data_IF_783742261990
#
_entry.id   IF_783742261990
#
_cell.length_a   1.000
_cell.length_b   1.000
_cell.length_c   1.000
_cell.angle_alpha   90.00
_cell.angle_beta   90.00
_cell.angle_gamma   90.00
#
_symmetry.space_group_name_H-M   'P 1'
#
loop_
_entity.id
_entity.type
_entity.pdbx_description
1 polymer ?
#
# COMPACT_ATOMS: atom_id res chain seq x y z
N UNK A 1 -49.74 -35.40 36.54
CA UNK A 1 -49.94 -35.57 35.15
C UNK A 1 -49.30 -34.04 35.34
N UNK A 2 -47.91 -33.64 34.76
CA UNK A 2 -46.91 -32.39 34.42
C UNK A 2 -47.04 -32.22 33.06
N UNK A 3 -47.77 -31.20 32.36
CA UNK A 3 -47.24 -31.06 31.09
C UNK A 3 -46.34 -30.21 30.75
N UNK A 4 -44.80 -30.88 30.56
CA UNK A 4 -43.95 -29.87 29.84
C UNK A 4 -44.00 -28.90 28.84
N UNK A 5 -43.57 -27.59 29.05
CA UNK A 5 -43.92 -26.92 27.45
C UNK A 5 -42.89 -26.83 26.49
N UNK A 6 -43.34 -27.21 25.21
CA UNK A 6 -42.49 -27.44 24.55
C UNK A 6 -41.18 -26.21 24.44
N UNK A 7 -40.47 -26.60 24.17
CA UNK A 7 -39.08 -25.71 23.83
C UNK A 7 -39.23 -26.18 22.09
N UNK A 8 -39.85 -24.86 21.88
CA UNK A 8 -38.80 -24.54 20.58
C UNK A 8 -37.48 -23.81 20.19
N UNK A 9 -36.78 -24.91 19.05
CA UNK A 9 -35.47 -24.20 18.83
C UNK A 9 -35.29 -23.14 18.12
N UNK A 10 -34.75 -22.05 18.96
CA UNK A 10 -34.72 -20.67 18.64
C UNK A 10 -34.24 -20.89 17.06
N UNK A 11 -34.52 -20.57 15.95
CA UNK A 11 -33.81 -20.80 14.86
C UNK A 11 -32.80 -19.01 15.21
N UNK A 12 -31.58 -19.70 15.24
CA UNK A 12 -30.28 -19.14 14.90
C UNK A 12 -30.28 -18.52 13.49
N UNK A 13 -31.18 -17.25 13.33
CA UNK A 13 -30.86 -17.02 11.66
C UNK A 13 -29.45 -16.92 11.74
N UNK A 14 -28.37 -17.77 11.00
CA UNK A 14 -27.13 -17.60 10.69
C UNK A 14 -26.77 -16.62 9.51
N UNK A 15 -26.15 -16.24 9.83
CA UNK A 15 -25.52 -15.14 9.15
C UNK A 15 -25.27 -15.51 7.85
N UNK A 16 -26.19 -15.69 6.42
CA UNK A 16 -25.55 -15.90 5.33
C UNK A 16 -24.23 -14.80 4.83
N UNK A 17 -23.06 -14.93 4.53
CA UNK A 17 -22.19 -14.40 3.98
C UNK A 17 -21.83 -14.57 2.55
N UNK A 18 -21.91 -13.10 1.89
CA UNK A 18 -21.56 -13.38 0.36
C UNK A 18 -20.21 -13.46 0.34
N UNK A 19 -20.27 -14.07 -0.84
CA UNK A 19 -18.32 -15.05 -1.39
C UNK A 19 -17.97 -14.44 -2.25
N UNK A 20 -16.79 -14.47 -2.02
CA UNK A 20 -16.12 -13.58 -2.80
C UNK A 20 -14.39 -14.45 -3.36
N UNK A 21 -14.47 -14.39 -5.00
CA UNK A 21 -12.97 -15.28 -5.53
C UNK A 21 -12.21 -14.28 -5.79
N UNK A 22 -10.92 -14.06 -5.14
CA UNK A 22 -9.45 -13.67 -5.31
C UNK A 22 -8.81 -14.31 -6.42
N UNK A 23 -8.51 -13.14 -7.02
CA UNK A 23 -7.81 -13.44 -8.05
C UNK A 23 -6.46 -12.73 -8.32
N UNK A 24 -5.36 -13.41 -9.12
CA UNK A 24 -4.09 -12.81 -8.83
C UNK A 24 -3.06 -13.39 -9.52
N UNK A 25 -1.84 -12.67 -10.20
CA UNK A 25 -0.63 -13.46 -10.97
C UNK A 25 0.23 -13.77 -9.43
N UNK A 26 1.39 -14.27 -9.58
CA UNK A 26 2.51 -14.57 -8.28
C UNK A 26 2.78 -13.59 -7.31
N UNK A 27 2.73 -13.58 -6.02
CA UNK A 27 2.94 -12.68 -5.44
C UNK A 27 4.60 -12.27 -5.52
N UNK A 28 5.91 -13.47 -5.87
CA UNK A 28 7.41 -12.97 -6.11
C UNK A 28 7.48 -11.53 -6.24
N UNK A 29 6.21 -11.25 -7.82
CA UNK A 29 7.14 -10.21 -8.20
C UNK A 29 6.29 -8.66 -7.97
N UNK A 30 5.06 -9.28 -7.01
CA UNK A 30 4.22 -7.98 -6.43
C UNK A 30 4.54 -7.22 -5.51
N UNK A 31 5.07 -5.56 -5.88
CA UNK A 31 5.15 -4.80 -4.98
C UNK A 31 3.97 -4.43 -3.95
N UNK A 32 2.74 -5.59 -3.76
CA UNK A 32 1.29 -5.02 -2.91
C UNK A 32 1.00 -6.39 -2.30
N UNK A 33 2.29 -6.86 -1.78
CA UNK A 33 2.02 -8.22 -1.09
C UNK A 33 1.44 -7.99 0.12
N UNK A 34 1.87 -7.55 0.97
CA UNK A 34 1.36 -6.82 1.86
C UNK A 34 -0.26 -6.52 2.00
N UNK A 35 -0.97 -6.05 1.05
CA UNK A 35 -2.01 -5.72 1.13
C UNK A 35 -2.94 -6.70 0.86
N UNK A 36 -2.30 -7.68 0.24
CA UNK A 36 -3.28 -8.64 -0.47
C UNK A 36 -3.05 -9.76 0.85
N UNK A 37 -2.12 -9.71 1.60
CA UNK A 37 -2.08 -10.64 2.76
C UNK A 37 -3.27 -9.93 3.89
N UNK A 38 -3.12 -8.62 3.90
CA UNK A 38 -4.56 -7.75 4.84
C UNK A 38 -5.51 -8.19 4.52
N UNK A 39 -6.06 -8.07 3.15
CA UNK A 39 -7.38 -8.30 2.13
C UNK A 39 -7.34 -9.64 2.76
N UNK A 40 -7.30 -11.36 2.14
CA UNK A 40 -7.20 -12.26 2.35
C UNK A 40 -7.41 -12.43 4.18
N UNK A 41 -6.56 -12.21 4.78
CA UNK A 41 -6.60 -12.45 6.27
C UNK A 41 -8.15 -11.67 6.62
N UNK A 42 -8.07 -10.75 6.60
CA UNK A 42 -10.08 -9.73 6.69
C UNK A 42 -11.05 -11.02 5.98
N UNK A 43 -11.02 -11.45 4.69
CA UNK A 43 -12.37 -12.05 3.99
C UNK A 43 -12.33 -13.48 4.89
N UNK A 44 -11.32 -13.91 4.81
CA UNK A 44 -10.93 -15.68 5.22
C UNK A 44 -11.64 -15.27 7.14
N UNK A 45 -11.44 -13.97 7.76
CA UNK A 45 -11.92 -14.09 9.42
C UNK A 45 -13.14 -13.56 8.96
N UNK A 46 -14.03 -13.40 8.23
CA UNK A 46 -15.27 -12.54 7.62
C UNK A 46 -15.54 -11.22 8.75
N UNK A 47 -13.96 -10.53 8.40
CA UNK A 47 -13.87 -9.03 9.08
C UNK A 47 -14.69 -8.29 8.06
N UNK A 48 -15.04 -8.22 6.63
CA UNK A 48 -15.29 -7.42 5.48
C UNK A 48 -17.07 -7.86 5.85
N UNK A 49 -17.25 -6.66 6.75
CA UNK A 49 -19.09 -7.02 7.42
C UNK A 49 -20.24 -7.69 5.72
N UNK A 50 -20.18 -8.56 6.11
CA UNK A 50 -21.48 -9.26 5.09
C UNK A 50 -20.54 -10.52 4.25
N UNK A 51 -18.83 -10.38 3.83
CA UNK A 51 -18.50 -10.66 3.33
C UNK A 51 -17.26 -11.58 3.75
N UNK A 52 -17.02 -12.92 2.81
CA UNK A 52 -16.14 -14.07 3.15
C UNK A 52 -14.96 -14.78 1.75
N UNK A 53 -13.86 -15.35 1.66
CA UNK A 53 -13.52 -15.36 0.60
C UNK A 53 -13.61 -16.95 0.57
N UNK A 54 -14.03 -16.73 -0.59
CA UNK A 54 -14.37 -18.13 -1.23
C UNK A 54 -13.45 -18.97 -1.36
N UNK A 55 -12.31 -18.31 -2.24
CA UNK A 55 -11.40 -18.82 -2.68
C UNK A 55 -10.18 -18.00 -3.08
N UNK A 56 -8.65 -18.26 -3.28
CA UNK A 56 -7.69 -17.90 -3.65
C UNK A 56 -7.30 -18.25 -5.11
N UNK A 57 -7.24 -17.83 -6.26
CA UNK A 57 -6.31 -18.03 -7.48
C UNK A 57 -5.03 -17.42 -7.77
N UNK A 58 -3.86 -18.17 -7.66
CA UNK A 58 -2.97 -17.55 -8.13
C UNK A 58 -2.41 -18.41 -9.24
N UNK A 59 -1.50 -17.98 -9.73
CA UNK A 59 -0.93 -18.21 -10.62
C UNK A 59 0.14 -17.40 -11.62
N UNK A 60 1.30 -17.73 -12.36
CA UNK A 60 2.08 -16.89 -12.99
C UNK A 60 1.45 -16.38 -14.38
N UNK A 61 1.49 -15.33 -14.45
CA UNK A 61 1.03 -14.19 -15.90
C UNK A 61 1.83 -14.90 -17.21
N UNK A 62 0.60 -15.65 -17.70
CA UNK A 62 0.94 -16.04 -18.84
C UNK A 62 0.57 -17.67 -18.74
N UNK A 63 1.34 -18.63 -17.69
CA UNK A 63 0.13 -19.61 -17.06
C UNK A 63 -0.64 -19.98 -18.35
N UNK A 64 -0.41 -21.21 -18.75
CA UNK A 64 -1.58 -21.72 -19.13
C UNK A 64 -3.04 -21.78 -18.81
N UNK A 65 -4.07 -21.83 -19.05
CA UNK A 65 -5.16 -22.15 -18.64
C UNK A 65 -5.40 -21.08 -16.88
N UNK A 66 -5.03 -19.88 -17.35
CA UNK A 66 -5.04 -19.45 -15.61
C UNK A 66 -6.03 -18.62 -15.51
N UNK A 67 -6.53 -17.34 -17.29
CA UNK A 67 -7.42 -16.58 -17.20
C UNK A 67 -8.63 -17.90 -17.08
N UNK A 68 -8.33 -18.79 -17.88
CA UNK A 68 -10.24 -19.38 -18.00
C UNK A 68 -10.23 -20.32 -16.60
N UNK A 69 -8.98 -20.43 -15.56
CA UNK A 69 -9.28 -21.06 -14.24
C UNK A 69 -10.60 -19.88 -13.52
N UNK A 70 -9.86 -18.79 -13.75
CA UNK A 70 -10.31 -17.27 -12.82
C UNK A 70 -11.70 -16.98 -13.50
N UNK A 71 -11.93 -17.47 -14.96
CA UNK A 71 -13.27 -17.09 -15.51
C UNK A 71 -14.38 -18.08 -14.85
N UNK A 72 -13.83 -19.44 -14.93
CA UNK A 72 -15.02 -20.02 -14.52
C UNK A 72 -14.86 -20.55 -13.03
N UNK A 73 -14.12 -19.82 -11.87
CA UNK A 73 -14.20 -20.38 -10.75
C UNK A 73 -15.56 -19.25 -9.84
N UNK A 74 -15.87 -18.05 -10.03
CA UNK A 74 -16.90 -17.68 -9.30
C UNK A 74 -17.98 -18.80 -9.16
N UNK A 75 -18.66 -19.28 -10.79
CA UNK A 75 -19.81 -20.31 -10.81
C UNK A 75 -19.01 -21.34 -10.36
N UNK A 76 -18.09 -21.89 -10.30
CA UNK A 76 -18.06 -23.57 -9.54
C UNK A 76 -17.95 -22.88 -7.92
N UNK A 77 -17.39 -22.42 -7.65
CA UNK A 77 -17.79 -22.27 -5.96
C UNK A 77 -19.00 -21.46 -5.58
N UNK A 78 -19.59 -21.05 -6.51
CA UNK A 78 -21.34 -20.81 -6.46
C UNK A 78 -20.57 -19.28 -5.20
N UNK A 79 -19.87 -18.23 -5.95
CA UNK A 79 -19.32 -16.94 -5.35
C UNK A 79 -20.01 -15.37 -5.71
N UNK A 80 -20.51 -14.59 -5.18
CA UNK A 80 -21.12 -13.75 -5.98
C UNK A 80 -20.09 -12.31 -5.87
N UNK A 81 -19.14 -12.60 -6.30
CA UNK A 81 -17.97 -12.05 -6.91
C UNK A 81 -16.56 -12.25 -7.10
N UNK A 82 -16.17 -11.39 -8.11
CA UNK A 82 -14.59 -11.80 -8.53
C UNK A 82 -14.24 -10.68 -8.44
N UNK A 83 -12.65 -10.73 -7.88
CA UNK A 83 -12.03 -9.31 -7.21
C UNK A 83 -10.47 -9.83 -7.69
N UNK A 84 -10.42 -8.96 -9.12
CA UNK A 84 -8.67 -8.69 -9.40
C UNK A 84 -8.14 -8.21 -8.82
N UNK A 85 -7.10 -8.62 -7.77
CA UNK A 85 -6.80 -7.69 -6.48
C UNK A 85 -5.19 -6.79 -6.69
N UNK A 86 -5.49 -6.85 -8.31
CA UNK A 86 -4.16 -6.00 -8.91
C UNK A 86 -4.03 -5.55 -10.21
N UNK A 87 -4.45 -4.28 -10.85
CA UNK A 87 -4.41 -3.70 -11.80
C UNK A 87 -3.13 -4.63 -12.92
N UNK A 88 -2.11 -4.92 -12.28
CA UNK A 88 -1.27 -5.70 -13.46
C UNK A 88 -1.41 -6.88 -13.65
N UNK A 89 -2.83 -7.46 -13.35
CA UNK A 89 -3.72 -8.46 -13.54
C UNK A 89 -4.35 -8.54 -14.40
N UNK A 90 -5.13 -7.28 -14.40
CA UNK A 90 -6.66 -6.87 -15.13
C UNK A 90 -6.59 -7.89 -16.17
N UNK A 91 -5.64 -8.65 -17.33
CA UNK A 91 -5.94 -9.34 -18.18
C UNK A 91 -6.84 -10.52 -18.01
N UNK A 92 -6.72 -11.02 -16.53
CA UNK A 92 -8.09 -11.81 -15.95
C UNK A 92 -9.13 -11.71 -15.78
N UNK A 93 -9.30 -10.31 -16.31
CA UNK A 93 -11.18 -10.01 -15.80
C UNK A 93 -11.82 -10.65 -17.05
N UNK A 94 -12.58 -11.22 -16.90
CA UNK A 94 -13.65 -12.07 -17.91
C UNK A 94 -13.85 -11.63 -19.23
N UNK A 95 -13.74 -11.89 -20.10
CA UNK A 95 -14.67 -11.15 -21.71
C UNK A 95 -16.18 -11.34 -21.21
N UNK A 96 -16.57 -12.85 -20.56
CA UNK A 96 -17.86 -12.73 -19.48
C UNK A 96 -18.12 -13.10 -18.75
N UNK A 97 -18.76 -12.41 -17.19
CA UNK A 97 -18.59 -12.96 -16.03
C UNK A 97 -20.26 -13.18 -15.88
N UNK A 98 -20.18 -13.90 -14.90
CA UNK A 98 -21.71 -14.62 -14.30
C UNK A 98 -21.67 -13.60 -13.00
N UNK A 99 -21.10 -13.12 -12.16
CA UNK A 99 -21.08 -12.37 -11.33
C UNK A 99 -20.20 -11.16 -11.97
N UNK A 100 -20.40 -9.96 -11.06
CA UNK A 100 -19.32 -8.36 -10.96
C UNK A 100 -18.16 -8.74 -10.87
N UNK A 101 -17.36 -7.73 -11.85
CA UNK A 101 -15.81 -7.55 -11.41
C UNK A 101 -15.20 -6.53 -11.11
N UNK A 102 -14.33 -7.04 -10.01
CA UNK A 102 -14.01 -5.53 -8.98
C UNK A 102 -12.24 -5.92 -9.41
N UNK A 103 -11.92 -4.73 -9.60
CA UNK A 103 -10.09 -4.97 -9.82
C UNK A 103 -9.54 -3.48 -9.12
N UNK A 104 -8.83 -4.20 -7.75
CA UNK A 104 -7.74 -3.16 -6.84
C UNK A 104 -6.49 -2.58 -8.37
N UNK A 105 -6.72 -1.33 -8.41
CA UNK A 105 -5.82 -0.10 -9.03
C UNK A 105 -4.97 0.90 -8.25
N UNK A 106 -3.89 0.06 -7.85
CA UNK A 106 -2.77 1.00 -6.99
C UNK A 106 -2.25 2.21 -7.76
N UNK A 107 -1.49 2.07 -9.27
CA UNK A 107 -0.99 3.05 -9.71
C UNK A 107 -1.68 2.75 -10.96
N UNK A 108 -1.61 3.47 -11.79
CA UNK A 108 -1.34 3.96 -13.16
C UNK A 108 -0.07 4.32 -14.17
N UNK A 109 0.95 4.46 -13.27
CA UNK A 109 2.07 4.99 -13.75
C UNK A 109 2.61 4.00 -15.34
N UNK A 110 2.00 2.54 -15.10
CA UNK A 110 2.91 1.40 -16.51
C UNK A 110 1.70 1.53 -17.56
N UNK A 111 0.52 2.17 -17.38
CA UNK A 111 -0.27 2.66 -18.30
C UNK A 111 -0.35 3.88 -18.37
N UNK A 112 0.00 5.07 -17.96
CA UNK A 112 -0.03 6.48 -18.70
C UNK A 112 1.80 6.90 -17.99
N UNK A 113 2.91 6.66 -18.39
CA UNK A 113 4.04 7.13 -18.11
C UNK A 113 4.02 8.51 -18.41
N UNK A 114 4.31 9.30 -17.17
CA UNK A 114 4.22 11.21 -17.28
C UNK A 114 5.57 11.56 -17.02
N UNK A 115 6.50 12.35 -17.69
CA UNK A 115 7.28 13.06 -17.64
C UNK A 115 6.78 14.19 -16.40
N UNK A 116 6.09 14.60 -15.95
CA UNK A 116 5.62 15.50 -14.85
C UNK A 116 4.75 14.75 -14.17
N UNK A 117 5.29 14.87 -13.03
CA UNK A 117 4.16 14.60 -11.77
C UNK A 117 2.70 15.27 -11.72
N UNK A 118 1.64 15.14 -10.95
CA UNK A 118 0.50 16.67 -10.69
C UNK A 118 1.14 17.47 -10.02
N UNK A 119 1.94 17.96 -9.57
CA UNK A 119 3.11 18.42 -8.96
C UNK A 119 3.98 19.60 -9.72
N UNK A 120 3.69 19.17 -11.53
CA UNK A 120 4.92 20.00 -12.67
C UNK A 120 6.16 19.08 -11.99
N UNK A 121 6.42 18.15 -11.22
CA UNK A 121 8.01 17.81 -10.58
C UNK A 121 8.37 17.03 -11.86
N UNK A 122 8.94 16.62 -12.11
CA UNK A 122 9.77 16.19 -13.32
C UNK A 122 9.93 15.01 -12.58
N UNK A 123 9.43 13.51 -13.37
CA UNK A 123 9.61 12.28 -13.06
C UNK A 123 10.57 11.58 -13.72
N UNK A 124 11.34 11.02 -13.39
CA UNK A 124 12.52 9.93 -13.91
C UNK A 124 12.13 9.25 -14.11
N UNK A 125 11.42 9.04 -15.83
CA UNK A 125 11.15 7.87 -16.16
C UNK A 125 11.80 6.87 -16.34
N UNK A 126 13.34 6.80 -16.27
CA UNK A 126 14.19 5.11 -16.33
C UNK A 126 13.95 4.63 -17.99
N UNK A 127 14.12 3.23 -17.99
CA UNK A 127 14.27 2.57 -18.96
C UNK A 127 12.43 2.16 -19.03
N UNK A 128 11.59 3.31 -19.39
CA UNK A 128 10.05 2.46 -18.93
C UNK A 128 9.84 1.96 -20.47
N UNK A 129 10.38 1.79 -21.64
CA UNK A 129 9.81 0.75 -22.89
C UNK A 129 9.68 -0.50 -22.43
N UNK A 130 8.60 -0.88 -22.50
CA UNK A 130 8.15 -2.42 -22.31
C UNK A 130 8.82 -3.38 -23.68
N UNK A 131 9.08 -4.19 -23.45
CA UNK A 131 9.16 -5.14 -24.36
C UNK A 131 8.19 -5.46 -25.31
N UNK A 132 8.09 -6.35 -26.46
CA UNK A 132 7.09 -6.70 -27.02
C UNK A 132 5.90 -7.50 -26.55
N UNK A 133 6.29 -7.95 -25.94
CA UNK A 133 5.30 -8.92 -24.73
C UNK A 133 4.62 -8.42 -23.36
N UNK A 134 5.73 -7.30 -23.07
CA UNK A 134 5.57 -6.68 -21.81
C UNK A 134 4.19 -5.77 -22.51
N UNK A 135 4.25 -5.07 -23.84
CA UNK A 135 3.71 -4.31 -24.62
C UNK A 135 2.23 -5.26 -24.42
N UNK A 136 2.06 -6.29 -24.38
CA UNK A 136 0.99 -6.66 -25.21
C UNK A 136 0.39 -6.70 -23.99
N UNK A 137 1.07 -7.47 -22.59
CA UNK A 137 -0.15 -7.71 -21.18
C UNK A 137 -0.47 -6.22 -20.97
N UNK A 138 0.39 -5.26 -21.08
CA UNK A 138 -0.26 -3.88 -20.77
C UNK A 138 -1.40 -3.77 -21.04
N UNK A 139 -1.76 -3.41 -23.21
CA UNK A 139 -2.74 -3.68 -23.49
C UNK A 139 -3.57 -4.47 -22.83
N UNK A 140 -3.91 -5.92 -23.12
CA UNK A 140 -4.77 -6.98 -22.02
C UNK A 140 -5.01 -6.33 -20.94
N UNK A 141 -4.34 -5.85 -20.05
CA UNK A 141 -4.30 -5.04 -18.92
C UNK A 141 -5.39 -4.17 -18.96
N UNK A 142 -5.40 -3.25 -19.89
CA UNK A 142 -6.11 -2.04 -20.66
C UNK A 142 -7.26 -2.53 -20.79
N UNK A 143 -7.24 -3.53 -21.25
CA UNK A 143 -8.47 -3.86 -21.91
C UNK A 143 -9.76 -4.57 -20.45
N UNK A 144 -8.63 -5.03 -20.06
CA UNK A 144 -9.80 -5.76 -18.63
C UNK A 144 -10.20 -4.51 -17.90
N UNK A 145 -9.28 -3.90 -17.67
CA UNK A 145 -9.87 -2.61 -16.83
C UNK A 145 -11.11 -1.43 -17.48
N UNK A 146 -11.44 -1.83 -18.60
CA UNK A 146 -12.26 -1.10 -19.32
C UNK A 146 -13.50 -1.84 -19.19
N UNK A 147 -13.35 -3.40 -19.12
CA UNK A 147 -14.36 -4.14 -18.72
C UNK A 147 -14.55 -4.47 -17.40
N UNK A 148 -14.13 -4.13 -16.67
CA UNK A 148 -14.47 -4.20 -14.97
C UNK A 148 -15.57 -3.27 -14.68
N UNK A 149 -16.23 -4.06 -13.71
CA UNK A 149 -17.74 -3.01 -13.02
C UNK A 149 -17.16 -2.16 -11.95
N UNK A 150 -16.00 -2.41 -11.63
CA UNK A 150 -15.84 -1.39 -10.24
C UNK A 150 -14.17 -1.51 -10.55
N UNK A 151 -13.83 -0.29 -10.22
CA UNK A 151 -11.94 -0.03 -10.10
C UNK A 151 -12.19 0.63 -8.47
N UNK A 152 -10.97 -0.06 -7.34
CA UNK A 152 -10.99 0.01 -6.03
C UNK A 152 -9.61 0.73 -6.35
N UNK A 153 -9.67 2.29 -6.45
CA UNK A 153 -8.48 3.02 -6.62
C UNK A 153 -7.98 3.55 -5.53
N UNK A 154 -6.25 3.23 -4.90
CA UNK A 154 -5.40 3.55 -3.64
C UNK A 154 -5.79 4.83 -3.46
N UNK A 155 -5.85 6.03 -4.23
CA UNK A 155 -5.80 7.36 -3.96
C UNK A 155 -6.92 7.75 -4.95
N UNK A 156 -7.30 9.03 -4.82
CA UNK A 156 -7.86 10.45 -5.59
C UNK A 156 -6.87 10.72 -6.68
N UNK A 157 -5.98 10.80 -6.59
CA UNK A 157 -4.70 11.04 -8.08
C UNK A 157 -5.26 9.10 -9.07
N UNK A 158 -5.41 8.29 -8.37
CA UNK A 158 -5.41 7.36 -9.32
C UNK A 158 -6.79 7.14 -9.40
N UNK A 159 -7.72 7.58 -8.08
CA UNK A 159 -9.11 7.55 -8.84
C UNK A 159 -9.32 8.27 -10.29
N UNK A 160 -8.80 9.77 -10.10
CA UNK A 160 -9.25 10.47 -11.56
C UNK A 160 -8.53 10.09 -12.73
N UNK A 161 -7.10 9.61 -12.73
CA UNK A 161 -6.58 8.79 -14.20
C UNK A 161 -7.70 7.63 -14.53
N UNK A 162 -7.95 6.69 -12.89
CA UNK A 162 -8.69 5.93 -13.72
C UNK A 162 -10.07 6.36 -14.41
N UNK A 163 -10.66 7.02 -14.26
CA UNK A 163 -11.97 7.86 -14.61
C UNK A 163 -11.88 8.73 -15.80
N UNK A 164 -10.42 8.91 -16.34
CA UNK A 164 -10.20 9.63 -17.55
C UNK A 164 -9.82 8.41 -18.25
N UNK A 165 -8.71 7.31 -17.59
CA UNK A 165 -8.65 6.22 -18.73
C UNK A 165 -9.61 4.86 -19.52
N UNK A 166 -10.45 4.61 -18.43
CA UNK A 166 -11.52 3.99 -18.32
C UNK A 166 -13.10 4.25 -17.74
N UNK A 167 -13.19 5.35 -18.71
CA UNK A 167 -14.68 6.16 -18.56
C UNK A 167 -15.97 4.96 -18.54
N UNK A 168 -15.76 3.88 -18.89
CA UNK A 168 -17.21 2.73 -18.80
C UNK A 168 -17.04 1.96 -17.45
N UNK A 169 -15.88 2.26 -16.65
CA UNK A 169 -16.13 1.52 -15.44
C UNK A 169 -15.70 2.08 -14.36
N UNK A 170 -17.22 1.97 -13.16
CA UNK A 170 -16.84 2.63 -11.74
C UNK A 170 -16.08 2.92 -11.49
N UNK A 171 -15.85 3.82 -10.73
CA UNK A 171 -13.92 4.24 -9.54
C UNK A 171 -14.98 4.15 -8.07
N UNK A 172 -14.14 3.43 -7.47
CA UNK A 172 -14.16 3.82 -6.04
C UNK A 172 -13.02 4.35 -5.39
N UNK A 173 -12.81 5.09 -4.07
CA UNK A 173 -11.79 5.18 -3.57
C UNK A 173 -11.92 4.16 -2.71
N UNK A 174 -10.59 3.37 -2.49
CA UNK A 174 -10.82 2.09 -1.39
C UNK A 174 -9.03 2.26 -1.43
N UNK A 175 -8.43 2.48 -0.45
CA UNK A 175 -6.66 2.90 0.16
C UNK A 175 -6.00 1.69 0.39
N UNK A 176 -4.92 1.48 -0.17
CA UNK A 176 -3.79 0.67 0.10
C UNK A 176 -4.14 0.23 1.84
N UNK A 177 -3.93 -0.87 2.27
CA UNK A 177 -3.69 -1.03 3.40
C UNK A 177 -2.14 -1.55 3.97
N UNK A 178 -2.52 -1.51 5.52
CA UNK A 178 -0.82 -1.74 6.30
C UNK A 178 -1.45 -2.77 7.49
N UNK A 179 -0.86 -3.52 7.82
CA UNK A 179 -0.96 -4.42 8.43
C UNK A 179 -0.62 -3.83 10.33
N UNK A 180 -1.55 -3.11 10.44
CA UNK A 180 -1.22 -2.28 11.69
C UNK A 180 -1.24 -2.83 12.95
N UNK A 181 -1.32 -4.40 13.23
CA UNK A 181 -0.96 -5.14 14.00
C UNK A 181 0.55 -5.59 14.51
N UNK A 182 1.01 -5.52 13.19
CA UNK A 182 2.66 -5.93 12.86
C UNK A 182 3.21 -4.52 13.41
N UNK A 183 2.91 -3.28 12.46
CA UNK A 183 3.44 -2.63 12.62
C UNK A 183 3.84 -1.45 13.86
N UNK A 184 2.40 -1.70 14.93
CA UNK A 184 2.17 -0.29 15.70
C UNK A 184 3.09 -0.88 17.01
N UNK A 185 4.22 0.10 16.92
CA UNK A 185 4.73 0.08 18.32
C UNK A 185 4.54 0.06 19.67
N UNK A 186 3.12 -0.08 19.68
CA UNK A 186 2.41 -0.22 21.16
C UNK A 186 1.95 -1.34 21.54
N UNK A 187 1.50 -1.68 20.06
CA UNK A 187 1.15 -3.95 20.67
C UNK A 187 2.42 -4.46 20.15
N UNK A 188 3.22 -3.91 19.69
CA UNK A 188 4.39 -4.86 18.72
C UNK A 188 5.82 -3.62 18.90
N UNK A 189 6.17 -3.84 20.33
CA UNK A 189 7.25 -3.08 20.26
C UNK A 189 8.63 -3.77 20.01
N UNK A 190 9.44 -2.98 19.23
CA UNK A 190 10.63 -3.92 18.43
C UNK A 190 12.11 -3.20 19.73
N UNK A 191 12.79 -4.37 19.73
CA UNK A 191 14.06 -3.83 20.64
C UNK A 191 14.81 -3.33 19.57
N UNK A 192 15.80 -2.15 19.68
CA UNK A 192 16.78 -1.73 18.82
C UNK A 192 17.61 -2.32 18.88
N UNK A 193 18.20 -3.62 19.24
CA UNK A 193 19.17 -4.78 18.99
C UNK A 193 19.22 -5.53 17.93
N UNK A 194 17.67 -5.60 17.08
CA UNK A 194 17.60 -5.95 15.90
C UNK A 194 18.02 -5.26 14.99
N UNK A 195 18.54 -3.85 14.44
CA UNK A 195 19.20 -3.40 14.11
C UNK A 195 21.01 -4.00 13.98
N UNK A 196 21.20 -4.65 14.71
CA UNK A 196 22.85 -4.84 15.03
C UNK A 196 23.63 -3.26 14.82
N UNK A 197 24.31 -3.42 13.92
CA UNK A 197 25.50 -2.11 13.79
C UNK A 197 24.68 -0.78 13.35
N UNK A 198 23.46 -1.20 12.43
CA UNK A 198 22.46 0.14 12.15
C UNK A 198 22.28 0.67 13.36
N UNK A 199 21.67 -0.08 14.68
CA UNK A 199 21.60 0.28 15.84
C UNK A 199 21.96 1.45 16.79
N UNK A 200 23.36 1.60 16.56
CA UNK A 200 24.38 2.16 17.43
C UNK A 200 23.81 3.70 17.80
N UNK A 201 22.94 4.17 19.13
CA UNK A 201 22.23 4.81 20.16
C UNK A 201 23.12 6.14 19.84
N UNK A 202 24.47 5.93 19.57
CA UNK A 202 25.22 7.50 18.94
C UNK A 202 24.78 8.29 18.39
N UNK A 203 24.09 7.17 17.59
CA UNK A 203 23.94 7.93 16.17
C UNK A 203 22.48 8.94 16.17
N UNK A 204 22.07 9.54 15.01
CA UNK A 204 21.17 9.94 14.80
C UNK A 204 20.13 9.50 13.62
N UNK A 205 19.37 8.36 13.99
CA UNK A 205 19.16 7.74 12.77
C UNK A 205 17.92 7.85 12.08
N UNK A 206 18.25 7.99 10.53
CA UNK A 206 17.31 8.52 9.44
C UNK A 206 17.19 6.85 8.81
N UNK A 207 15.87 7.00 8.42
CA UNK A 207 15.42 5.36 6.78
C UNK A 207 15.41 6.24 5.92
N UNK A 208 15.96 6.07 4.32
CA UNK A 208 15.02 6.14 3.29
C UNK A 208 14.94 4.78 2.57
N UNK A 209 14.32 4.79 1.10
CA UNK A 209 13.77 3.73 0.39
C UNK A 209 14.97 3.76 -0.51
N UNK A 210 15.61 2.23 -0.41
CA UNK A 210 16.99 1.93 -1.13
C UNK A 210 16.89 1.39 -2.65
N UNK A 211 15.49 1.14 -2.96
CA UNK A 211 14.99 0.77 -4.35
C UNK A 211 15.82 1.40 -5.53
N UNK A 212 16.44 0.26 -6.48
CA UNK A 212 16.96 1.10 -7.91
C UNK A 212 16.05 1.54 -8.62
N UNK A 213 14.49 1.99 -8.61
CA UNK A 213 13.46 2.46 -9.75
C UNK A 213 13.98 4.37 -9.50
N UNK A 214 14.13 4.91 -10.10
CA UNK A 214 14.73 6.50 -10.29
C UNK A 214 13.80 6.98 -9.72
N UNK A 215 12.52 6.55 -9.52
CA UNK A 215 11.48 7.20 -8.86
C UNK A 215 11.25 7.57 -7.62
N UNK A 216 11.78 6.58 -6.98
CA UNK A 216 12.10 6.88 -5.59
C UNK A 216 13.29 7.75 -5.09
N UNK A 217 14.20 8.01 -5.95
CA UNK A 217 14.93 9.15 -5.80
C UNK A 217 16.14 9.01 -4.86
N UNK A 218 16.29 7.45 -4.75
CA UNK A 218 17.77 7.64 -3.61
C UNK A 218 18.92 8.44 -4.27
N UNK A 219 19.22 9.27 -5.34
CA UNK A 219 20.23 9.97 -5.77
C UNK A 219 20.04 11.09 -4.98
N UNK A 220 18.94 11.52 -4.95
CA UNK A 220 18.67 12.73 -4.41
C UNK A 220 19.26 12.72 -2.72
N UNK A 221 18.51 11.83 -2.45
CA UNK A 221 18.88 11.32 -0.86
C UNK A 221 20.39 12.00 -0.73
N UNK A 222 21.13 10.77 -1.53
CA UNK A 222 22.55 10.94 -1.90
C UNK A 222 23.12 12.68 -1.78
N UNK A 223 22.83 13.23 -2.81
CA UNK A 223 22.38 14.70 -2.99
C UNK A 223 22.31 15.38 -1.33
N UNK A 224 21.20 15.29 -0.82
CA UNK A 224 21.05 16.05 0.12
C UNK A 224 22.25 15.74 1.62
N UNK A 225 21.97 14.47 1.59
CA UNK A 225 22.58 13.88 2.78
C UNK A 225 24.29 14.63 2.40
N UNK A 226 25.19 14.86 1.11
CA UNK A 226 26.14 15.25 0.93
C UNK A 226 26.10 16.92 1.08
N UNK A 227 25.23 17.68 1.11
CA UNK A 227 25.40 19.01 1.37
C UNK A 227 24.87 19.34 2.72
N UNK A 228 24.55 18.44 4.08
CA UNK A 228 24.20 18.64 5.05
C UNK A 228 25.79 18.49 5.92
N UNK A 229 25.48 19.98 6.87
CA UNK A 229 26.97 20.54 7.60
C UNK A 229 27.94 19.23 8.08
N UNK A 230 29.48 19.19 8.16
CA UNK A 230 29.98 18.47 8.33
C UNK A 230 29.33 17.73 9.78
N UNK A 231 29.41 18.94 10.61
CA UNK A 231 28.78 18.20 12.08
C UNK A 231 27.84 18.05 12.62
N UNK A 232 26.86 18.26 11.77
CA UNK A 232 25.54 17.77 11.88
C UNK A 232 25.64 16.09 11.17
N UNK A 233 26.64 16.35 9.73
CA UNK A 233 26.49 14.50 9.28
C UNK A 233 27.00 13.68 10.07
N UNK A 234 28.40 14.04 10.60
CA UNK A 234 29.11 12.85 11.48
C UNK A 234 28.04 12.32 12.38
N UNK A 235 27.04 12.80 13.44
CA UNK A 235 26.03 12.17 13.85
C UNK A 235 25.13 11.13 13.29
N UNK A 236 24.71 12.12 11.49
CA UNK A 236 23.52 11.26 11.50
C UNK A 236 24.08 9.44 10.82
N UNK A 237 23.14 8.55 10.79
CA UNK A 237 23.23 7.39 10.22
C UNK A 237 21.74 7.01 9.08
N UNK A 238 22.20 7.18 8.00
CA UNK A 238 21.50 6.57 6.85
C UNK A 238 20.83 5.64 6.69
N UNK A 239 19.82 4.62 6.94
CA UNK A 239 19.69 3.21 7.05
C UNK A 239 19.10 3.44 5.31
N UNK A 240 19.30 2.28 4.60
CA UNK A 240 18.54 2.31 3.41
C UNK A 240 17.89 0.83 3.46
N UNK A 241 16.27 1.04 3.71
CA UNK A 241 15.41 -0.20 3.31
C UNK A 241 15.36 -0.85 1.98
N UNK A 242 14.78 -2.06 1.77
CA UNK A 242 14.75 -2.74 0.64
C UNK A 242 15.40 -3.52 -0.30
N UNK A 243 16.97 -3.20 0.22
CA UNK A 243 17.81 -3.92 -0.59
C UNK A 243 17.69 -5.32 -0.62
N UNK A 244 18.14 -5.78 -1.18
CA UNK A 244 18.47 -7.36 -0.73
C UNK A 244 17.52 -8.00 -0.42
N UNK A 245 17.59 -9.02 0.85
CA UNK A 245 16.54 -10.29 1.50
C UNK A 245 15.97 -8.88 2.10
N UNK A 246 14.89 -8.64 2.17
CA UNK A 246 14.21 -8.37 3.48
C UNK A 246 13.97 -8.82 5.08
N UNK A 247 14.54 -8.43 6.25
CA UNK A 247 14.15 -8.64 7.31
C UNK A 247 13.16 -8.01 7.68
N UNK A 248 11.62 -8.13 7.83
CA UNK A 248 10.64 -7.65 8.23
C UNK A 248 10.35 -6.69 9.98
N UNK A 249 11.62 -7.85 10.59
CA UNK A 249 11.55 -7.48 12.01
C UNK A 249 12.73 -6.10 12.24
N UNK A 250 13.65 -6.41 11.60
CA UNK A 250 14.86 -5.15 11.45
C UNK A 250 13.95 -4.06 11.02
N UNK A 251 13.47 -4.28 9.74
CA UNK A 251 12.29 -3.05 9.50
C UNK A 251 11.68 -2.79 10.44
N UNK A 252 10.68 -3.35 10.94
CA UNK A 252 9.77 -2.91 11.73
C UNK A 252 10.75 -2.08 12.73
N UNK A 253 11.74 -2.26 13.66
CA UNK A 253 12.77 -1.40 14.51
C UNK A 253 13.19 -0.17 13.70
N UNK A 254 13.80 -0.74 12.36
CA UNK A 254 14.25 0.55 11.88
C UNK A 254 12.73 1.87 12.07
N UNK A 255 11.91 1.25 11.61
CA UNK A 255 10.88 2.67 11.29
C UNK A 255 10.71 3.25 12.77
N UNK A 256 10.51 1.76 13.84
CA UNK A 256 10.16 2.48 15.86
C UNK A 256 11.35 3.36 15.87
N UNK A 257 12.44 3.21 15.77
CA UNK A 257 13.28 3.79 16.16
C UNK A 257 14.71 5.06 15.27
N UNK A 258 14.08 5.30 14.51
CA UNK A 258 14.34 6.48 13.47
C UNK A 258 14.03 7.91 13.62
N UNK A 259 14.73 8.30 13.44
CA UNK A 259 14.11 10.46 13.88
C UNK A 259 13.27 10.36 12.92
N UNK A 260 13.43 10.06 11.66
CA UNK A 260 12.80 10.32 10.33
C UNK A 260 12.67 9.45 9.19
N UNK A 261 11.66 8.84 8.62
CA UNK A 261 11.88 8.63 6.84
C UNK A 261 12.23 9.93 6.17
N UNK A 262 13.24 9.77 5.00
CA UNK A 262 13.33 10.42 3.97
C UNK A 262 12.61 10.02 2.82
N UNK A 263 11.26 10.07 2.37
CA UNK A 263 10.47 9.70 1.23
C UNK A 263 10.11 10.65 0.01
N UNK A 264 11.39 11.19 -0.70
CA UNK A 264 11.37 12.15 -1.96
C UNK A 264 10.92 11.53 -3.15
N UNK A 265 10.66 10.17 -3.11
CA UNK A 265 9.86 9.53 -4.12
C UNK A 265 8.42 10.41 -4.92
N UNK A 266 8.73 10.11 -6.40
CA UNK A 266 7.75 10.39 -7.04
C UNK A 266 7.06 9.98 -8.13
N UNK A 267 5.53 9.94 -7.92
CA UNK A 267 4.72 8.90 -8.57
C UNK A 267 5.36 7.43 -8.88
N UNK A 268 4.98 6.80 -7.80
CA UNK A 268 5.46 5.70 -7.20
C UNK A 268 4.14 5.03 -6.19
N UNK A 269 3.61 6.02 -6.29
CA UNK A 269 1.86 5.79 -5.41
C UNK A 269 2.78 5.89 -3.80
N UNK A 270 1.45 6.36 -3.06
CA UNK A 270 1.68 6.12 -1.15
C UNK A 270 1.15 4.85 -0.71
N UNK A 271 2.25 3.75 -0.65
CA UNK A 271 1.96 2.31 -0.17
C UNK A 271 3.03 2.49 0.55
N UNK A 272 3.53 0.73 1.07
CA UNK A 272 4.91 0.59 1.52
C UNK A 272 6.18 1.09 0.94
N UNK A 273 7.24 1.86 1.35
CA UNK A 273 7.35 1.86 2.91
C UNK A 273 6.69 2.66 3.94
N UNK A 274 6.08 3.97 3.25
CA UNK A 274 5.86 5.31 4.03
C UNK A 274 4.63 4.90 4.86
N UNK A 275 3.71 3.88 4.78
CA UNK A 275 2.69 3.41 4.60
C UNK A 275 3.10 2.57 6.48
N UNK A 276 4.74 1.98 6.03
CA UNK A 276 4.60 1.19 7.33
C UNK A 276 5.28 1.87 8.31
N UNK A 277 6.02 2.87 7.93
CA UNK A 277 6.69 3.94 8.71
C UNK A 277 5.77 4.56 9.47
N UNK A 278 4.57 5.02 8.84
CA UNK A 278 3.40 5.86 9.16
C UNK A 278 3.00 5.16 10.68
N UNK A 279 2.72 3.46 10.31
CA UNK A 279 1.82 2.97 11.42
C UNK A 279 3.02 2.29 11.98
N UNK A 280 4.51 2.63 11.99
CA UNK A 280 5.66 2.70 13.02
C UNK A 280 5.11 3.57 14.05
N UNK A 281 4.61 4.61 14.09
CA UNK A 281 4.63 5.91 14.47
C UNK A 281 6.21 6.89 13.80
N UNK A 282 6.47 6.42 12.90
CA UNK A 282 7.62 7.37 12.88
C UNK A 282 7.58 8.72 11.91
N UNK A 283 8.23 9.27 12.11
CA UNK A 283 7.79 11.04 11.08
C UNK A 283 8.07 10.78 9.51
N UNK A 284 7.21 11.11 8.68
CA UNK A 284 7.52 10.79 7.02
C UNK A 284 7.89 12.45 6.85
N UNK A 285 9.51 12.58 6.48
CA UNK A 285 9.16 13.70 5.47
C UNK A 285 9.10 13.17 3.70
N UNK A 286 8.36 13.87 3.29
CA UNK A 286 7.66 13.50 1.50
C UNK A 286 7.98 14.72 1.07
N UNK A 287 8.02 14.59 -0.66
CA UNK A 287 7.53 15.70 -1.58
C UNK A 287 6.28 16.20 -1.36
N UNK A 288 6.42 17.36 -1.68
CA UNK A 288 4.36 18.09 -1.37
C UNK A 288 4.30 18.06 -3.06
N UNK A 289 3.47 16.87 -2.75
CA UNK A 289 2.91 16.30 -4.24
C UNK A 289 1.25 15.65 -3.94
N UNK A 290 0.43 15.94 -4.96
CA UNK A 290 -0.89 15.75 -4.85
C UNK A 290 -0.98 14.67 -3.89
N UNK A 291 -0.66 13.65 -4.17
CA UNK A 291 -0.91 12.26 -3.46
C UNK A 291 -0.10 12.06 -2.50
N UNK A 292 0.80 12.85 -1.87
CA UNK A 292 1.21 12.73 -0.27
C UNK A 292 0.34 13.86 0.07
N UNK A 293 0.17 15.09 -0.23
CA UNK A 293 -0.74 15.64 0.46
C UNK A 293 -2.13 15.53 0.44
N UNK A 294 -2.96 14.29 0.05
CA UNK A 294 -4.08 13.86 0.56
C UNK A 294 -4.16 13.05 1.96
N UNK A 295 -2.89 12.78 2.29
CA UNK A 295 -2.57 11.65 3.22
C UNK A 295 -1.86 12.33 4.33
N UNK A 296 -0.72 13.25 4.50
CA UNK A 296 0.36 13.63 5.28
C UNK A 296 -0.09 14.74 5.42
N UNK A 297 -0.20 15.29 6.82
CA UNK A 297 -0.32 16.82 7.34
C UNK A 297 0.84 17.64 6.60
N UNK A 298 0.81 18.95 6.83
CA UNK A 298 1.95 19.83 5.48
C UNK A 298 3.31 20.16 6.58
N UNK A 299 3.10 19.69 7.11
CA UNK A 299 4.67 19.73 8.55
C UNK A 299 5.65 18.62 8.08
N UNK A 300 5.05 17.57 6.72
CA UNK A 300 5.60 16.34 6.40
C UNK A 300 5.88 16.20 5.02
N UNK A 301 5.49 17.64 4.55
CA UNK A 301 5.57 18.17 3.19
C UNK A 301 6.43 19.04 2.72
N UNK A 302 7.49 18.52 2.02
CA UNK A 302 8.84 19.45 1.61
C UNK A 302 8.88 19.55 -0.16
N UNK A 303 8.95 21.21 -0.66
CA UNK A 303 8.81 20.62 -1.99
C UNK A 303 9.85 20.06 -2.98
N UNK A 304 9.37 19.20 -3.63
CA UNK A 304 10.24 17.98 -4.08
C UNK A 304 11.47 18.42 -5.01
N UNK A 305 11.95 19.90 -5.17
CA UNK A 305 13.39 20.13 -5.76
C UNK A 305 13.92 20.99 -5.32
N UNK A 306 13.45 21.46 -4.22
CA UNK A 306 14.28 22.45 -2.76
C UNK A 306 15.26 21.41 -2.07
N UNK A 307 16.18 20.90 -2.49
CA UNK A 307 17.51 20.93 -1.68
C UNK A 307 17.50 21.17 -0.54
N UNK A 308 17.39 22.79 -0.11
CA UNK A 308 17.91 23.28 0.93
C UNK A 308 16.53 23.14 1.94
N UNK A 309 15.53 22.72 1.63
CA UNK A 309 14.62 22.59 2.30
C UNK A 309 14.81 21.41 3.29
N UNK A 310 15.11 20.63 2.30
CA UNK A 310 15.30 19.35 2.42
C UNK A 310 16.32 19.05 3.64
N UNK A 311 17.39 19.96 3.03
CA UNK A 311 18.74 19.99 3.98
C UNK A 311 18.66 20.60 5.24
N UNK A 312 17.39 21.48 5.98
CA UNK A 312 16.93 22.51 6.58
C UNK A 312 16.03 21.26 7.63
N UNK A 313 15.49 20.93 7.08
CA UNK A 313 14.64 19.80 8.16
C UNK A 313 15.01 18.89 8.35
N UNK A 314 16.33 18.02 7.98
CA UNK A 314 17.45 17.34 8.61
C UNK A 314 18.28 17.94 9.61
N UNK A 315 18.41 19.07 9.65
CA UNK A 315 19.31 19.91 10.53
C UNK A 315 18.27 20.11 11.69
N UNK A 316 17.09 20.21 11.53
CA UNK A 316 15.98 20.53 12.81
C UNK A 316 15.67 19.00 13.31
N UNK A 317 15.61 18.03 12.68
CA UNK A 317 15.44 16.86 12.69
C UNK A 317 16.35 16.49 13.70
N UNK A 318 17.93 16.65 13.17
CA UNK A 318 19.10 16.43 14.59
C UNK A 318 18.87 17.35 15.35
N UNK A 319 18.83 18.53 15.50
CA UNK A 319 18.71 18.91 16.46
C UNK A 319 17.55 18.89 17.34
N UNK A 320 16.98 18.24 16.95
CA UNK A 320 15.93 17.49 18.39
C UNK A 320 16.37 16.49 18.94
N UNK A 321 16.66 15.79 18.33
CA UNK A 321 17.85 14.57 18.52
C UNK A 321 18.84 14.91 19.56
N UNK A 322 19.39 15.55 19.43
CA UNK A 322 20.74 16.25 20.08
C UNK A 322 20.60 16.78 21.49
N UNK A 323 19.34 17.99 21.18
CA UNK A 323 18.64 18.44 22.52
C UNK A 323 18.11 17.36 23.37
N UNK A 324 17.48 15.80 22.86
CA UNK A 324 17.37 14.79 23.62
C UNK A 324 18.28 14.30 24.46
N UNK A 325 19.44 14.55 23.88
CA UNK A 325 21.04 13.66 24.40
C UNK A 325 20.58 11.92 23.93
N UNK A 326 20.00 12.29 22.67
CA UNK A 326 19.94 11.03 21.79
C UNK A 326 18.72 9.93 22.58
N UNK A 327 18.03 10.54 23.50
CA UNK A 327 16.66 9.33 24.09
C UNK A 327 16.27 9.30 22.97
N UNK A 328 15.33 7.91 23.12
CA UNK A 328 14.72 7.28 22.62
C UNK A 328 12.99 8.56 21.86
N UNK A 329 12.94 8.54 20.28
CA UNK A 329 11.92 9.67 19.99
C UNK A 329 11.38 8.65 20.60
N UNK A 330 9.55 9.85 20.85
CA UNK A 330 8.19 9.85 21.09
C UNK A 330 7.60 9.27 20.02
N UNK A 331 6.88 8.36 19.90
CA UNK A 331 5.75 8.20 18.79
C UNK A 331 5.07 9.28 18.48
N UNK A 332 5.13 9.90 16.97
CA UNK A 332 4.29 10.60 16.07
C UNK A 332 3.31 9.95 16.25
N UNK A 333 2.23 10.27 17.88
CA UNK A 333 0.64 10.13 17.41
C UNK A 333 -0.27 10.45 16.12
N UNK A 334 -0.15 11.72 15.58
CA UNK A 334 -1.23 12.11 14.28
C UNK A 334 -0.87 11.08 13.06
N UNK A 335 0.61 10.98 13.46
CA UNK A 335 1.08 10.11 11.97
C UNK A 335 0.68 8.88 11.99
N UNK A 336 0.18 8.02 13.57
CA UNK A 336 -0.20 6.46 13.58
C UNK A 336 -1.00 6.88 13.78
N UNK A 337 -2.04 7.72 13.82
CA UNK A 337 -3.66 7.88 14.09
C UNK A 337 -4.04 8.00 12.63
N UNK A 338 -3.29 8.74 11.57
CA UNK A 338 -3.68 9.01 10.46
C UNK A 338 -3.85 7.25 9.62
N UNK A 339 -2.47 6.54 9.66
CA UNK A 339 -2.09 5.22 9.37
C UNK A 339 -3.19 4.17 9.66
N UNK A 340 -3.51 4.22 11.29
CA UNK A 340 -4.61 3.48 11.62
C UNK A 340 -5.95 3.62 11.03
N UNK A 341 -6.38 4.83 11.20
CA UNK A 341 -7.77 5.41 10.80
C UNK A 341 -8.14 4.81 9.13
N UNK A 342 -7.02 5.29 8.41
CA UNK A 342 -7.23 5.41 6.67
C UNK A 342 -6.62 4.20 6.43
N UNK A 343 -5.63 3.89 7.01
CA UNK A 343 -5.03 2.29 6.00
C UNK A 343 -5.22 1.27 6.58
N UNK A 344 -5.34 1.04 8.14
CA UNK A 344 -5.78 -0.31 9.31
C UNK A 344 -6.76 -0.29 9.13
N UNK A 345 -6.20 -2.49 8.85
CA UNK A 345 -7.24 -3.47 8.72
C UNK A 345 -8.41 -2.87 8.65
N UNK A 346 -9.33 -2.20 10.11
CA UNK A 346 -10.61 -1.77 9.99
C UNK A 346 -11.16 -0.81 8.92
N UNK A 347 -10.16 -0.09 8.84
CA UNK A 347 -10.43 1.07 7.75
C UNK A 347 -10.72 0.21 6.29
N UNK A 348 -9.84 -0.61 5.75
CA UNK A 348 -9.66 -1.30 4.65
C UNK A 348 -10.70 -2.15 4.55
N UNK A 349 -11.26 -2.99 5.46
CA UNK A 349 -12.28 -3.99 5.90
C UNK A 349 -13.34 -3.49 5.24
N UNK A 350 -13.82 -1.95 6.09
CA UNK A 350 -15.04 -1.11 5.64
C UNK A 350 -15.18 -0.54 3.97
N UNK A 351 -14.24 -0.36 3.90
CA UNK A 351 -14.04 0.35 2.60
C UNK A 351 -14.13 -1.09 1.44
N UNK A 352 -13.54 -2.30 1.34
CA UNK A 352 -13.98 -3.52 0.78
C UNK A 352 -15.74 -3.77 0.56
N UNK A 353 -15.96 -3.72 2.35
CA UNK A 353 -17.46 -4.01 2.34
C UNK A 353 -18.23 -3.13 1.44
N UNK A 354 -18.04 -2.11 1.67
CA UNK A 354 -19.15 -0.68 0.69
C UNK A 354 -18.69 -1.07 -0.96
N UNK A 355 -17.61 -1.43 -1.18
CA UNK A 355 -17.30 -1.51 -2.22
C UNK A 355 -18.33 -2.80 -3.00
N UNK A 356 -17.89 -3.66 -2.36
CA UNK A 356 -18.36 -5.26 -2.92
C UNK A 356 -20.12 -4.79 -2.97
N UNK A 357 -21.18 -4.18 -1.84
CA UNK A 357 -22.52 -4.02 -1.70
C UNK A 357 -22.56 -2.80 -2.67
N UNK A 358 -21.96 -2.01 -2.91
CA UNK A 358 -22.05 -0.80 -3.71
C UNK A 358 -22.71 -1.68 -5.64
N UNK A 359 -21.04 -2.20 -5.88
CA UNK A 359 -21.34 -3.42 -7.56
C UNK A 359 -22.23 -4.60 -7.61
N UNK A 360 -23.00 -4.72 -5.95
CA UNK A 360 -24.03 -6.01 -6.30
C UNK A 360 -25.28 -5.41 -5.79
N UNK A 361 -25.16 -3.96 -6.18
CA UNK A 361 -26.77 -3.82 -5.90
C UNK A 361 -27.13 -3.21 -4.45
N UNK A 362 -26.75 -3.18 -3.59
CA UNK A 362 -27.12 -2.63 -2.41
C UNK A 362 -26.71 -1.27 -2.04
#
# INVERSE_FOLDING_TARGET
>A
MWLHPDFSPCACSGIVFRRVVLARGSLENSGYGENHAVMEDLLGKAKVNGWTKALTIEGDPGARGHAKRVSNAAGEVGADLLHITSQQDAHLVPKKSSVPVVVSVHXLFDYRPRAIDAGDVPVPLGNRYPSSSGSXRIAACREGLDRADLLLCASEMTMQDAREMFPRSKCMLVRDSVDDSFWDPIRNPRDRSLLGADGDESRCLLVSVGEKDPRWRGQFVGEIMAMVPDEVREDLHLLRIGQGKVDWEKVAAAFQHAEVMLYPGVSVGFRSPPLEAMASGCPVLASMLPLHDEVLPSRCLLHATDSDQWVSAIVDVHSDWSRSGGAPRHVDDEILDIAKSSFGRAAHGRLLSEAYDLVCGR
#
